data_IF_818525637893
#
_entry.id   IF_818525637893
#
_cell.length_a   1.000
_cell.length_b   1.000
_cell.length_c   1.000
_cell.angle_alpha   90.00
_cell.angle_beta   90.00
_cell.angle_gamma   90.00
#
_symmetry.space_group_name_H-M   'P 1'
#
loop_
_entity.id
_entity.type
_entity.pdbx_description
1 polymer ?
#
# COMPACT_ATOMS: atom_id res chain seq x y z
N UNK A 1 0.65 31.92 0.93
CA UNK A 1 1.16 30.91 1.23
C UNK A 1 1.72 31.01 3.01
N UNK A 2 0.65 30.84 3.84
CA UNK A 2 0.82 30.63 5.27
C UNK A 2 1.74 29.80 5.76
N UNK A 3 2.56 30.02 6.70
CA UNK A 3 3.77 29.61 7.44
C UNK A 3 3.57 29.40 8.76
N UNK A 4 4.43 28.50 9.62
CA UNK A 4 3.49 28.20 10.51
C UNK A 4 5.45 27.28 11.10
N UNK A 5 5.42 28.31 12.47
CA UNK A 5 6.90 27.59 13.08
C UNK A 5 6.36 26.46 13.99
N UNK A 6 7.12 25.16 13.50
CA UNK A 6 6.87 23.76 13.86
C UNK A 6 8.23 22.90 14.03
N UNK A 7 8.68 23.26 15.00
CA UNK A 7 10.23 22.83 15.25
C UNK A 7 9.82 21.16 15.68
N UNK A 8 8.49 20.28 15.69
CA UNK A 8 8.40 19.34 15.75
C UNK A 8 7.51 18.97 14.94
N UNK A 9 7.59 17.41 14.65
CA UNK A 9 6.31 16.82 13.84
C UNK A 9 4.94 17.24 14.53
N UNK A 10 4.54 17.54 13.38
CA UNK A 10 2.92 17.83 13.37
C UNK A 10 2.03 16.70 13.14
N UNK A 11 0.70 17.04 13.68
CA UNK A 11 -0.46 16.64 13.10
C UNK A 11 -0.99 17.13 11.95
N UNK A 12 -1.68 16.93 10.57
CA UNK A 12 -2.18 17.44 9.54
C UNK A 12 -3.72 16.45 9.20
N UNK A 13 -4.44 17.30 9.21
CA UNK A 13 -6.09 16.60 8.76
C UNK A 13 -6.25 17.34 7.42
N UNK A 14 -6.42 16.66 6.16
CA UNK A 14 -6.55 17.58 4.72
C UNK A 14 -8.03 16.76 4.50
N UNK A 15 -9.08 17.64 4.44
CA UNK A 15 -10.17 17.36 3.68
C UNK A 15 -9.91 18.33 1.72
N UNK A 16 -9.62 17.56 1.19
CA UNK A 16 -9.66 18.10 -0.42
C UNK A 16 -10.68 17.45 -1.42
N UNK A 17 -12.03 18.12 -1.92
CA UNK A 17 -12.54 17.45 -2.26
C UNK A 17 -12.29 16.83 -3.82
N UNK A 18 -11.80 17.22 -4.35
CA UNK A 18 -10.92 17.23 -6.12
C UNK A 18 -9.64 18.29 -6.68
N UNK A 19 -8.44 16.97 -6.89
CA UNK A 19 -7.35 17.67 -7.43
C UNK A 19 -6.31 16.60 -7.24
N UNK A 20 -5.56 17.47 -6.47
CA UNK A 20 -3.97 16.97 -5.78
C UNK A 20 -3.70 17.61 -4.56
N UNK A 21 -2.53 16.19 -3.18
CA UNK A 21 -2.39 17.14 -2.56
C UNK A 21 -1.17 16.42 -2.23
N UNK A 22 -0.43 17.43 -2.44
CA UNK A 22 1.43 16.38 -2.04
C UNK A 22 2.09 16.69 -0.40
N UNK A 23 2.66 16.15 0.54
CA UNK A 23 2.99 16.32 1.41
C UNK A 23 5.17 16.01 1.27
N UNK A 24 5.54 16.85 1.51
CA UNK A 24 6.69 16.90 1.50
C UNK A 24 7.52 16.85 2.93
N UNK A 25 8.07 15.48 3.15
CA UNK A 25 8.20 15.57 4.69
C UNK A 25 10.17 15.52 4.70
N UNK A 26 10.72 16.69 5.00
CA UNK A 26 12.24 17.27 5.55
C UNK A 26 12.39 17.70 6.70
N UNK A 27 13.78 17.31 6.99
CA UNK A 27 14.48 18.14 8.15
C UNK A 27 13.71 19.49 7.87
N UNK A 28 13.08 19.89 8.50
CA UNK A 28 12.67 21.72 8.92
C UNK A 28 11.75 21.70 9.83
N UNK A 29 12.02 23.30 10.33
CA UNK A 29 11.31 23.20 11.70
C UNK A 29 9.75 24.43 11.59
N UNK A 30 9.66 24.02 10.23
CA UNK A 30 8.25 25.28 9.75
C UNK A 30 7.50 24.69 8.71
N UNK A 31 6.28 24.51 8.86
CA UNK A 31 5.31 23.95 7.91
C UNK A 31 4.31 25.64 6.89
N UNK A 32 4.92 25.21 5.63
CA UNK A 32 4.48 25.62 4.51
C UNK A 32 3.34 25.06 3.79
N UNK A 33 2.35 25.91 3.55
CA UNK A 33 1.31 25.58 2.94
C UNK A 33 1.01 26.52 1.32
N UNK A 34 0.53 25.41 0.04
CA UNK A 34 0.54 26.43 -1.00
C UNK A 34 -0.52 25.60 -1.43
N UNK A 35 -2.12 26.44 -1.97
CA UNK A 35 -3.38 26.42 -2.30
C UNK A 35 -3.20 26.99 -3.78
N UNK A 36 -3.25 26.02 -4.59
CA UNK A 36 -3.50 26.77 -6.12
C UNK A 36 -4.29 26.11 -6.61
N UNK A 37 -5.27 26.97 -7.54
CA UNK A 37 -6.46 26.45 -8.69
C UNK A 37 -5.57 25.82 -9.82
N UNK A 38 -6.38 24.26 -9.83
CA UNK A 38 -5.20 23.37 -10.95
C UNK A 38 -5.77 24.02 -12.65
N UNK A 39 -6.35 24.72 -12.67
CA UNK A 39 -6.72 25.30 -13.52
C UNK A 39 -7.20 27.10 -13.59
N UNK A 40 -5.83 27.91 -13.45
CA UNK A 40 -6.04 28.90 -13.62
C UNK A 40 -7.28 30.44 -14.07
N UNK A 41 -8.22 30.04 -15.33
CA UNK A 41 -8.39 30.18 -16.25
C UNK A 41 -9.95 29.74 -15.85
N UNK A 42 -10.57 28.58 -14.88
CA UNK A 42 -11.39 28.43 -14.62
C UNK A 42 -11.87 28.91 -13.57
N UNK A 43 -12.67 29.43 -13.35
CA UNK A 43 -13.74 30.37 -12.36
C UNK A 43 -13.87 29.67 -11.12
N UNK A 44 -14.08 27.94 -11.51
CA UNK A 44 -14.74 27.38 -9.90
C UNK A 44 -13.17 26.92 -9.41
N UNK A 45 -12.22 26.19 -10.54
CA UNK A 45 -11.17 26.21 -9.63
C UNK A 45 -10.48 27.55 -8.76
N UNK A 46 -10.52 28.45 -8.99
CA UNK A 46 -10.07 29.31 -8.40
C UNK A 46 -10.76 30.41 -7.33
N UNK A 47 -12.47 30.05 -7.79
CA UNK A 47 -13.48 29.75 -6.07
C UNK A 47 -13.21 28.78 -5.16
N UNK A 48 -12.94 28.22 -5.39
CA UNK A 48 -12.23 26.66 -4.34
C UNK A 48 -11.37 27.25 -3.80
N UNK A 49 -10.11 27.42 -4.42
CA UNK A 49 -9.16 28.31 -3.66
C UNK A 49 -9.32 29.21 -2.83
N UNK A 50 -9.80 30.29 -3.03
CA UNK A 50 -10.22 31.08 -1.98
C UNK A 50 -11.26 30.93 -0.84
N UNK A 51 -11.90 29.88 -1.03
CA UNK A 51 -12.63 29.24 -0.38
C UNK A 51 -11.77 28.33 0.78
N UNK A 52 -10.50 27.86 0.41
CA UNK A 52 -10.15 26.65 0.92
C UNK A 52 -9.77 27.53 1.68
N UNK A 53 -10.21 27.16 3.36
CA UNK A 53 -9.71 26.92 4.94
C UNK A 53 -8.47 26.21 5.12
N UNK A 54 -7.02 27.31 5.55
CA UNK A 54 -6.09 26.73 6.29
C UNK A 54 -5.73 26.87 7.49
N UNK A 55 -6.05 26.40 7.94
CA UNK A 55 -5.62 26.99 9.77
C UNK A 55 -4.27 25.64 10.82
N UNK A 56 -3.84 26.23 11.73
CA UNK A 56 -2.85 25.94 12.33
C UNK A 56 -3.41 26.58 14.16
N UNK A 57 -3.53 25.16 14.66
CA UNK A 57 -3.93 25.15 16.02
C UNK A 57 -3.36 24.15 17.04
N UNK A 58 -2.73 24.39 18.08
CA UNK A 58 -1.99 23.33 18.92
C UNK A 58 -1.21 21.87 18.15
N UNK A 59 -0.87 22.03 17.54
CA UNK A 59 0.28 20.93 16.90
C UNK A 59 -1.01 20.17 15.92
N UNK A 60 -2.07 21.02 15.12
CA UNK A 60 -2.59 20.23 14.20
C UNK A 60 -2.84 21.37 12.94
N UNK A 61 -2.47 20.76 11.59
CA UNK A 61 -2.58 21.63 10.51
C UNK A 61 -4.13 21.44 10.00
N UNK A 62 -5.35 22.07 10.05
CA UNK A 62 -6.34 21.39 9.17
C UNK A 62 -5.91 22.31 7.83
N UNK A 63 -6.17 21.72 6.79
CA UNK A 63 -6.63 21.91 5.23
C UNK A 63 -8.32 21.58 4.95
N UNK A 64 -9.15 22.26 4.68
CA UNK A 64 -10.34 22.45 3.95
C UNK A 64 -10.91 23.13 3.24
N UNK A 65 -11.25 22.28 2.09
CA UNK A 65 -12.28 22.65 0.74
C UNK A 65 -13.67 22.72 1.36
N UNK A 66 -14.51 23.69 0.36
CA UNK A 66 -15.57 24.05 0.76
C UNK A 66 -16.45 22.68 0.09
N UNK A 67 -17.36 22.15 0.67
CA UNK A 67 -18.03 20.99 0.17
C UNK A 67 -19.17 21.90 -0.43
N UNK A 68 -19.47 21.65 -1.83
CA UNK A 68 -20.30 22.60 -3.03
C UNK A 68 -21.68 21.95 -2.40
N UNK A 69 -22.72 22.82 -2.51
CA UNK A 69 -24.18 22.05 -2.42
C UNK A 69 -24.19 21.32 -3.02
N UNK A 70 -24.74 19.99 -3.20
CA UNK A 70 -25.29 18.90 -4.00
C UNK A 70 -25.80 19.38 -5.40
N UNK A 71 -26.27 20.51 -5.10
CA UNK A 71 -27.61 20.90 -6.22
C UNK A 71 -26.40 21.74 -7.46
N UNK A 72 -25.34 22.40 -7.06
CA UNK A 72 -24.91 22.94 -8.20
C UNK A 72 -23.89 22.59 -9.16
N UNK A 73 -23.76 21.39 -8.87
CA UNK A 73 -22.72 21.07 -9.72
C UNK A 73 -21.28 20.73 -9.40
N UNK A 74 -20.18 20.23 -10.33
CA UNK A 74 -18.87 19.94 -9.56
C UNK A 74 -18.30 20.91 -8.74
N UNK A 75 -17.94 20.96 -7.59
CA UNK A 75 -16.87 21.76 -7.07
C UNK A 75 -15.66 21.92 -7.61
N UNK A 76 -14.71 22.95 -7.77
CA UNK A 76 -13.42 23.18 -8.82
C UNK A 76 -12.63 22.84 -8.00
N UNK A 77 -11.12 21.98 -8.94
CA UNK A 77 -10.05 21.35 -8.49
C UNK A 77 -8.94 21.92 -7.83
N UNK A 78 -8.29 22.12 -6.56
CA UNK A 78 -6.82 22.56 -6.18
C UNK A 78 -5.66 21.52 -5.86
N UNK A 79 -4.86 22.44 -6.44
CA UNK A 79 -3.43 21.42 -5.81
C UNK A 79 -3.12 22.32 -4.54
N UNK A 80 -2.89 21.35 -4.04
CA UNK A 80 -2.03 21.44 -2.19
C UNK A 80 -0.84 21.08 -2.11
N UNK A 81 -0.22 21.91 -1.87
CA UNK A 81 1.44 21.55 -1.35
C UNK A 81 1.66 21.68 0.22
N UNK A 82 1.97 20.81 0.85
CA UNK A 82 2.46 20.65 2.39
C UNK A 82 3.58 20.39 2.12
N UNK A 83 4.31 21.33 2.59
CA UNK A 83 5.61 21.51 3.24
C UNK A 83 6.02 21.19 4.81
N UNK A 84 6.39 20.17 5.25
CA UNK A 84 6.25 19.92 6.98
C UNK A 84 7.54 19.42 7.35
N UNK A 85 7.46 18.57 8.76
CA UNK A 85 8.62 18.01 9.39
C UNK A 85 8.48 16.55 9.43
N UNK A 86 9.91 16.05 9.05
CA UNK A 86 9.51 14.66 9.15
C UNK A 86 9.18 13.83 10.12
N UNK A 87 8.24 12.79 9.80
CA UNK A 87 7.49 11.93 11.16
C UNK A 87 5.68 12.69 11.26
N UNK A 88 5.81 13.67 10.43
CA UNK A 88 4.72 14.49 10.74
C UNK A 88 3.37 13.28 10.31
N UNK A 89 2.52 13.11 11.30
CA UNK A 89 1.51 12.51 10.92
C UNK A 89 -0.03 12.94 9.97
N UNK A 90 -0.20 12.33 8.82
CA UNK A 90 -0.94 12.56 8.08
C UNK A 90 -2.58 11.92 7.98
N UNK A 91 -3.69 13.03 8.07
CA UNK A 91 -5.29 11.97 7.58
C UNK A 91 -5.55 13.10 6.48
N UNK A 92 -6.48 12.26 5.84
CA UNK A 92 -6.09 12.70 4.33
C UNK A 92 -7.40 11.74 3.85
N UNK A 93 -8.43 12.77 3.83
CA UNK A 93 -9.59 12.68 2.47
C UNK A 93 -10.43 13.43 1.89
N UNK A 94 -10.38 12.68 0.12
CA UNK A 94 -10.50 13.24 -0.88
C UNK A 94 -12.02 12.74 -1.69
N UNK A 95 -12.68 12.55 -2.56
CA UNK A 95 -13.73 12.07 -3.45
C UNK A 95 -12.83 11.79 -5.03
N UNK A 96 -12.03 12.81 -5.41
CA UNK A 96 -11.14 12.60 -6.63
C UNK A 96 -9.65 13.15 -6.07
N UNK A 97 -8.77 12.90 -5.47
CA UNK A 97 -8.13 13.67 -5.18
C UNK A 97 -6.85 12.57 -5.35
N UNK A 98 -5.37 12.91 -6.09
CA UNK A 98 -4.39 12.48 -6.02
C UNK A 98 -3.68 12.94 -4.66
N UNK A 99 -3.10 11.86 -3.81
CA UNK A 99 -2.55 11.96 -2.48
C UNK A 99 -0.75 11.59 -2.44
N UNK A 100 0.24 12.41 -2.58
CA UNK A 100 1.28 12.32 -2.88
C UNK A 100 2.27 12.45 -1.71
N UNK A 101 2.99 11.45 -1.20
CA UNK A 101 3.84 12.33 0.25
C UNK A 101 5.02 11.49 0.07
N UNK A 102 6.05 12.17 -0.15
CA UNK A 102 7.87 12.70 -0.34
C UNK A 102 8.33 12.89 1.00
N UNK A 103 9.14 11.78 0.83
CA UNK A 103 9.98 11.72 2.26
C UNK A 103 9.11 10.99 3.96
N UNK A 104 10.21 10.83 4.66
CA UNK A 104 9.54 10.26 5.63
C UNK A 104 8.37 10.91 6.77
N UNK A 105 7.12 10.19 6.15
CA UNK A 105 6.04 10.71 7.13
C UNK A 105 5.66 9.73 7.97
N UNK A 106 5.09 9.69 9.68
CA UNK A 106 4.57 9.37 10.47
C UNK A 106 3.62 8.44 10.36
N UNK A 107 2.68 7.90 11.40
CA UNK A 107 1.68 7.77 11.06
C UNK A 107 0.73 8.61 9.45
N UNK A 108 0.36 7.71 8.66
CA UNK A 108 -0.44 7.81 7.38
C UNK A 108 -1.63 7.51 7.54
N UNK A 109 -2.87 8.18 7.15
CA UNK A 109 -4.38 7.45 7.20
C UNK A 109 -5.10 8.32 5.98
N UNK A 110 -5.21 7.92 5.19
CA UNK A 110 -5.67 8.33 3.55
C UNK A 110 -7.02 7.36 3.29
N UNK A 111 -8.00 8.25 2.80
CA UNK A 111 -8.95 7.37 2.44
C UNK A 111 -9.58 8.58 0.88
N UNK A 112 -9.94 7.27 -0.12
CA UNK A 112 -10.14 8.21 -1.49
C UNK A 112 -11.11 7.35 -1.91
N UNK A 113 -12.09 8.00 -2.57
CA UNK A 113 -12.70 7.23 -3.39
C UNK A 113 -12.41 7.27 -4.89
N UNK A 114 -11.52 8.20 -5.67
CA UNK A 114 -11.15 8.02 -6.66
C UNK A 114 -9.59 8.79 -7.32
N UNK A 115 -8.38 8.18 -7.23
CA UNK A 115 -7.09 9.05 -7.39
C UNK A 115 -6.14 7.99 -6.79
N UNK A 116 -5.05 8.07 -7.65
CA UNK A 116 -3.66 7.39 -7.17
C UNK A 116 -3.33 7.74 -5.93
N UNK A 117 -2.53 7.02 -4.78
CA UNK A 117 -2.06 7.29 -4.06
C UNK A 117 -0.12 6.82 -3.78
N UNK A 118 0.77 7.83 -3.74
CA UNK A 118 2.02 7.38 -3.79
C UNK A 118 2.57 8.06 -2.51
N UNK A 119 3.46 7.30 -1.80
CA UNK A 119 3.68 7.71 -0.94
C UNK A 119 5.36 6.42 -0.60
N UNK A 120 6.38 7.50 -0.23
CA UNK A 120 7.86 7.21 -0.44
C UNK A 120 7.96 6.29 1.14
N UNK A 121 7.73 6.90 1.91
CA UNK A 121 8.08 6.18 3.05
C UNK A 121 7.00 6.86 4.13
N UNK A 122 6.74 5.79 4.82
CA UNK A 122 5.41 6.42 6.30
C UNK A 122 5.77 5.06 6.91
N UNK A 123 5.76 5.78 8.71
CA UNK A 123 4.97 4.16 9.77
C UNK A 123 4.24 4.22 9.26
N UNK A 124 3.25 3.86 10.68
CA UNK A 124 1.76 2.83 10.24
C UNK A 124 0.83 3.61 9.12
N UNK A 125 0.36 2.42 8.52
CA UNK A 125 -0.52 3.44 7.08
C UNK A 125 -1.92 2.62 7.28
N UNK A 126 -2.88 3.13 7.31
CA UNK A 126 -4.49 3.17 6.64
C UNK A 126 -4.56 3.62 5.99
N UNK A 127 -4.97 2.86 4.23
CA UNK A 127 -4.88 3.36 3.23
C UNK A 127 -6.68 2.44 2.96
N UNK A 128 -7.66 3.57 2.44
CA UNK A 128 -8.81 2.99 1.86
C UNK A 128 -9.23 3.72 0.57
N UNK A 129 -8.72 3.51 -0.63
CA UNK A 129 -9.35 3.47 -2.38
C UNK A 129 -10.40 2.77 -2.73
N UNK A 130 -11.39 3.66 -3.32
CA UNK A 130 -12.13 2.44 -4.11
C UNK A 130 -11.30 2.84 -5.50
N UNK A 131 -11.06 3.54 -6.08
CA UNK A 131 -10.51 3.79 -7.89
C UNK A 131 -9.10 4.26 -7.53
N UNK A 132 -8.40 3.64 -8.41
CA UNK A 132 -6.44 4.24 -8.26
C UNK A 132 -5.53 3.49 -8.21
N UNK A 133 -4.27 3.90 -8.39
CA UNK A 133 -3.69 2.99 -8.37
C UNK A 133 -2.76 3.40 -6.93
N UNK A 134 -2.01 2.81 -6.09
CA UNK A 134 -1.49 2.82 -4.96
C UNK A 134 -0.35 2.33 -5.34
N UNK A 135 0.63 3.26 -4.53
CA UNK A 135 2.31 2.65 -4.43
C UNK A 135 2.64 3.36 -3.72
N UNK A 136 3.96 2.28 -2.68
CA UNK A 136 3.82 2.73 -1.38
C UNK A 136 5.38 2.26 -1.17
N UNK A 137 6.69 2.80 -1.29
CA UNK A 137 7.98 2.70 -1.32
C UNK A 137 8.43 1.97 0.18
N UNK A 138 7.75 2.21 0.99
CA UNK A 138 8.15 1.88 2.22
C UNK A 138 6.90 1.74 3.07
N UNK A 139 7.12 0.76 4.19
CA UNK A 139 5.91 1.27 5.12
C UNK A 139 6.94 0.44 6.69
N UNK A 140 6.79 1.38 7.98
CA UNK A 140 6.74 0.93 8.76
C UNK A 140 6.21 0.58 9.88
N UNK A 141 6.00 -0.39 10.09
CA UNK A 141 4.97 -0.97 11.34
C UNK A 141 3.77 -1.20 11.41
N UNK A 142 2.69 -0.87 11.16
CA UNK A 142 1.07 -1.77 10.87
C UNK A 142 0.59 -1.03 9.30
N UNK A 143 0.71 -2.31 8.10
CA UNK A 143 0.09 -1.66 7.19
C UNK A 143 -1.83 -2.13 7.19
N UNK A 144 -2.92 -1.66 6.73
CA UNK A 144 -3.68 -1.64 6.48
C UNK A 144 -3.97 -0.85 5.24
N UNK A 145 -4.14 -1.41 4.33
CA UNK A 145 -4.51 -1.22 2.62
C UNK A 145 -5.91 -2.12 2.44
N UNK A 146 -6.55 -1.49 1.94
CA UNK A 146 -7.80 -1.76 0.98
C UNK A 146 -8.41 -0.82 -0.10
N UNK A 147 -8.76 -2.10 -0.93
CA UNK A 147 -8.85 -1.11 -2.52
C UNK A 147 -9.81 -1.90 -3.24
N UNK A 148 -10.70 -1.63 -3.89
CA UNK A 148 -11.85 -1.97 -4.95
C UNK A 148 -11.40 -2.31 -6.01
N UNK A 149 -10.76 -1.45 -6.52
CA UNK A 149 -10.27 -1.21 -7.97
C UNK A 149 -8.47 -0.76 -8.39
N UNK A 150 -7.45 -1.22 -9.32
CA UNK A 150 -6.73 -0.65 -9.15
C UNK A 150 -5.61 -1.42 -8.94
N UNK A 151 -4.17 -1.08 -9.52
CA UNK A 151 -2.59 -1.90 -9.39
C UNK A 151 -2.31 -1.08 -7.37
N UNK A 152 -2.20 -2.27 -6.84
CA UNK A 152 -1.14 -2.18 -5.45
C UNK A 152 0.35 -2.58 -5.25
N UNK A 153 1.26 -1.48 -5.45
CA UNK A 153 2.32 -1.99 -5.46
C UNK A 153 2.69 -1.80 -3.94
N UNK A 154 3.58 -2.58 -3.16
CA UNK A 154 4.45 -1.92 -1.69
C UNK A 154 5.85 -2.38 -2.40
N UNK A 155 6.70 -1.47 -2.28
CA UNK A 155 7.97 -2.01 -2.06
C UNK A 155 8.83 -2.84 -0.51
N UNK A 156 8.67 -2.18 0.03
CA UNK A 156 9.34 -3.05 1.58
C UNK A 156 8.18 -2.51 2.72
N UNK A 157 7.45 -3.83 3.23
CA UNK A 157 7.01 -3.45 4.73
C UNK A 157 7.29 -4.28 5.77
N UNK A 158 8.23 -3.01 6.79
CA UNK A 158 8.56 -3.71 7.94
C UNK A 158 7.75 -3.83 9.28
N UNK A 159 6.98 -4.81 9.60
CA UNK A 159 5.69 -4.89 10.27
C UNK A 159 4.51 -6.07 9.93
N UNK A 160 3.60 -6.10 10.43
CA UNK A 160 2.63 -6.68 10.24
C UNK A 160 1.94 -6.14 9.10
N UNK A 161 1.52 -6.96 8.37
CA UNK A 161 0.58 -6.39 6.89
C UNK A 161 -0.68 -6.87 6.90
N UNK A 162 -1.79 -5.90 6.29
CA UNK A 162 -3.04 -6.18 5.45
C UNK A 162 -3.39 -5.78 4.30
N UNK A 163 -3.19 -6.62 3.27
CA UNK A 163 -3.61 -5.80 2.31
C UNK A 163 -4.95 -6.59 1.66
N UNK A 164 -5.84 -6.03 1.10
CA UNK A 164 -7.45 -5.94 0.59
C UNK A 164 -7.78 -5.65 -1.01
N UNK A 165 -7.39 -6.41 -2.09
CA UNK A 165 -8.05 -5.93 -2.83
C UNK A 165 -8.97 -6.69 -4.21
N UNK A 166 -10.40 -5.66 -4.79
CA UNK A 166 -10.91 -6.55 -4.91
C UNK A 166 -10.86 -7.12 -6.43
N UNK A 167 -9.47 -5.75 -7.30
CA UNK A 167 -9.62 -6.41 -8.62
C UNK A 167 -8.26 -4.94 -8.72
N UNK A 168 -7.42 -5.92 -9.99
CA UNK A 168 -6.09 -5.58 -10.27
C UNK A 168 -4.98 -6.47 -9.47
N UNK A 169 -3.77 -6.34 -9.80
CA UNK A 169 -2.44 -6.80 -9.51
C UNK A 169 -2.40 -6.13 -8.38
N UNK A 170 -1.49 -7.13 -7.42
CA UNK A 170 -1.05 -7.02 -6.08
C UNK A 170 0.83 -7.01 -6.20
N UNK A 171 1.34 -6.39 -5.84
CA UNK A 171 2.81 -6.62 -6.03
C UNK A 171 3.57 -6.31 -4.74
N UNK A 172 4.31 -6.96 -4.55
CA UNK A 172 5.47 -6.69 -2.81
C UNK A 172 6.46 -7.25 -3.26
N UNK A 173 7.25 -5.90 -2.72
CA UNK A 173 8.76 -6.22 -3.10
C UNK A 173 9.59 -7.10 -1.99
N UNK A 174 9.46 -7.13 -0.73
CA UNK A 174 9.62 -7.52 0.59
C UNK A 174 8.69 -7.52 1.69
N UNK A 175 8.81 -7.82 2.76
CA UNK A 175 7.47 -8.71 3.50
C UNK A 175 8.50 -8.82 4.74
N UNK A 176 8.96 -7.94 5.51
CA UNK A 176 9.77 -8.52 6.87
C UNK A 176 9.12 -8.69 8.09
N UNK A 177 7.77 -8.38 7.70
CA UNK A 177 6.92 -9.09 9.32
C UNK A 177 5.65 -10.16 8.33
N UNK A 178 4.46 -10.30 8.90
CA UNK A 178 3.51 -11.14 8.76
C UNK A 178 2.75 -9.96 7.73
N UNK A 179 2.69 -11.29 6.70
CA UNK A 179 1.72 -10.29 5.85
C UNK A 179 0.67 -11.29 5.09
N UNK A 180 -0.30 -10.54 4.86
CA UNK A 180 -1.81 -11.16 4.99
C UNK A 180 -2.56 -10.59 3.15
N UNK A 181 -2.50 -10.95 2.18
CA UNK A 181 -3.12 -10.97 1.12
C UNK A 181 -4.78 -11.09 0.48
N UNK A 182 -5.29 -10.32 0.50
CA UNK A 182 -6.41 -10.70 -0.18
C UNK A 182 -7.15 -10.26 -1.22
N UNK A 183 -6.93 -10.99 -2.61
CA UNK A 183 -7.61 -10.94 -3.59
C UNK A 183 -8.91 -11.47 -3.91
N UNK A 184 -9.59 -10.85 -5.00
CA UNK A 184 -10.59 -11.19 -5.87
C UNK A 184 -10.37 -11.83 -7.13
N UNK A 185 -9.73 -10.64 -8.00
CA UNK A 185 -9.60 -10.68 -9.75
C UNK A 185 -8.20 -10.33 -10.03
N UNK A 186 -7.60 -10.60 -9.88
CA UNK A 186 -5.79 -10.50 -10.20
C UNK A 186 -4.55 -10.96 -9.35
N UNK A 187 -3.51 -11.05 -9.89
CA UNK A 187 -2.27 -11.57 -9.61
C UNK A 187 -1.84 -10.88 -8.47
N UNK A 188 -1.32 -11.91 -7.49
CA UNK A 188 -0.72 -11.05 -6.31
C UNK A 188 1.12 -11.77 -6.41
N UNK A 189 1.97 -11.41 -6.21
CA UNK A 189 3.07 -11.26 -6.60
C UNK A 189 4.41 -10.86 -5.58
N UNK A 190 4.99 -11.58 -4.55
CA UNK A 190 5.51 -11.18 -3.20
C UNK A 190 7.36 -11.84 -3.79
N UNK A 191 7.79 -10.42 -4.18
CA UNK A 191 8.96 -10.86 -4.34
C UNK A 191 10.49 -12.29 -3.30
N UNK A 192 9.64 -11.25 -2.39
CA UNK A 192 10.62 -11.60 -0.87
C UNK A 192 9.64 -11.73 0.38
N UNK A 193 10.22 -13.08 1.23
CA UNK A 193 9.10 -13.49 2.59
C UNK A 193 10.26 -13.47 3.56
N UNK A 194 10.58 -12.61 4.51
CA UNK A 194 11.32 -12.79 5.31
C UNK A 194 10.67 -13.63 6.74
N UNK A 195 9.39 -13.81 6.62
CA UNK A 195 8.31 -14.44 7.30
C UNK A 195 6.78 -15.11 6.67
N UNK A 196 5.99 -15.06 7.89
CA UNK A 196 4.83 -15.45 7.58
C UNK A 196 3.93 -14.80 6.19
N UNK A 197 3.56 -15.78 5.48
CA UNK A 197 2.78 -15.32 4.25
C UNK A 197 1.45 -15.38 4.48
N UNK A 198 0.06 -15.34 4.11
CA UNK A 198 -1.05 -15.90 4.18
C UNK A 198 -1.79 -15.36 2.59
N UNK A 199 -1.59 -15.96 1.34
CA UNK A 199 -2.48 -15.22 0.41
C UNK A 199 -3.37 -15.81 -0.58
N UNK A 200 -4.49 -15.33 -0.60
CA UNK A 200 -5.85 -15.81 -1.62
C UNK A 200 -6.17 -14.79 -2.36
N UNK A 201 -6.72 -15.34 -3.65
CA UNK A 201 -7.46 -14.45 -4.51
C UNK A 201 -8.48 -16.14 -4.89
N UNK A 202 -9.68 -15.20 -5.44
CA UNK A 202 -10.28 -16.18 -6.57
C UNK A 202 -9.75 -16.49 -7.73
N UNK A 203 -9.42 -15.41 -8.48
CA UNK A 203 -8.90 -15.40 -10.21
C UNK A 203 -7.52 -14.88 -10.40
N UNK A 204 -7.00 -15.87 -10.30
CA UNK A 204 -5.24 -15.13 -10.56
C UNK A 204 -4.01 -15.63 -10.07
N UNK A 205 -3.18 -15.57 -10.81
CA UNK A 205 -1.24 -16.89 -10.03
C UNK A 205 -1.69 -16.04 -9.13
N UNK A 206 -0.38 -16.66 -7.82
CA UNK A 206 -0.32 -16.09 -6.74
C UNK A 206 1.04 -16.88 -6.67
N UNK A 207 2.24 -15.82 -6.83
CA UNK A 207 3.84 -16.03 -7.13
C UNK A 207 4.21 -15.73 -5.48
N UNK A 208 5.29 -16.47 -4.80
CA UNK A 208 6.32 -15.65 -4.25
C UNK A 208 7.82 -16.37 -4.28
N UNK A 209 8.44 -15.18 -4.68
CA UNK A 209 9.35 -15.41 -5.23
C UNK A 209 10.64 -16.06 -5.05
N UNK A 210 10.78 -15.52 -3.36
CA UNK A 210 11.55 -16.48 -2.13
C UNK A 210 11.06 -16.19 -0.86
N UNK A 211 11.15 -17.29 -0.09
CA UNK A 211 10.59 -17.69 1.21
C UNK A 211 11.91 -17.97 1.89
N UNK A 212 12.46 -16.80 3.11
CA UNK A 212 13.35 -17.69 4.05
C UNK A 212 12.70 -18.72 5.11
N UNK A 213 11.63 -18.42 5.95
CA UNK A 213 10.90 -18.89 6.48
C UNK A 213 9.70 -18.62 7.40
N UNK A 214 9.16 -19.15 8.14
CA UNK A 214 7.44 -19.64 9.06
C UNK A 214 6.66 -20.32 7.73
N UNK A 215 5.41 -19.50 8.11
CA UNK A 215 4.01 -20.19 7.44
C UNK A 215 3.69 -19.52 5.94
N UNK A 216 3.76 -20.54 5.22
CA UNK A 216 3.28 -19.74 3.81
C UNK A 216 2.07 -20.67 3.31
N UNK A 217 0.85 -19.87 3.41
CA UNK A 217 -0.51 -20.63 2.84
C UNK A 217 -1.17 -19.16 1.77
N UNK A 218 -0.74 -20.17 1.05
CA UNK A 218 -1.47 -19.86 -0.52
C UNK A 218 -2.46 -20.40 -1.09
N UNK A 219 -3.47 -19.82 -1.33
CA UNK A 219 -4.95 -20.19 -1.58
C UNK A 219 -5.31 -19.48 -3.55
N UNK A 220 -5.46 -20.79 -4.28
CA UNK A 220 -6.07 -19.36 -5.22
C UNK A 220 -7.42 -21.02 -5.98
N UNK A 221 -8.99 -19.98 -6.55
CA UNK A 221 -9.62 -21.28 -6.81
C UNK A 221 -9.40 -21.16 -8.73
N UNK A 222 -8.68 -19.82 -9.00
CA UNK A 222 -8.46 -20.36 -10.52
C UNK A 222 -6.90 -19.63 -10.88
N UNK A 223 -6.18 -20.38 -10.63
CA UNK A 223 -4.95 -19.79 -11.27
C UNK A 223 -3.59 -20.23 -10.72
N UNK A 224 -2.41 -20.55 -11.57
CA UNK A 224 -1.02 -21.34 -11.12
C UNK A 224 -0.82 -20.83 -9.64
N UNK A 225 -0.23 -21.60 -8.62
CA UNK A 225 0.55 -21.39 -7.78
C UNK A 225 2.63 -21.39 -7.89
N UNK A 226 3.17 -19.99 -7.63
CA UNK A 226 4.92 -20.45 -7.88
C UNK A 226 4.97 -20.10 -6.56
N UNK A 227 6.40 -20.64 -6.12
CA UNK A 227 6.96 -20.93 -5.00
C UNK A 227 8.36 -21.13 -4.88
N UNK A 228 9.24 -20.39 -4.83
CA UNK A 228 10.44 -20.21 -4.81
C UNK A 228 10.88 -20.41 -2.94
N UNK A 229 11.25 -21.22 -2.63
CA UNK A 229 11.91 -21.04 -0.94
C UNK A 229 13.21 -21.07 -1.28
N UNK A 230 14.34 -20.53 -0.12
CA UNK A 230 15.09 -19.95 0.02
C UNK A 230 16.58 -21.26 0.10
N UNK A 231 17.48 -20.77 -0.93
CA UNK A 231 18.55 -22.06 -0.78
C UNK A 231 19.40 -21.84 0.90
N UNK A 232 19.09 -23.42 1.41
CA UNK A 232 20.00 -23.64 2.90
C UNK A 232 18.26 -23.46 3.82
N UNK A 233 17.02 -23.43 3.43
CA UNK A 233 16.30 -23.43 4.24
C UNK A 233 15.10 -24.63 3.72
N UNK A 234 14.67 -25.38 4.57
CA UNK A 234 14.08 -26.88 4.78
C UNK A 234 12.65 -26.23 5.09
N UNK A 235 11.98 -27.33 3.85
CA UNK A 235 10.46 -27.12 3.72
C UNK A 235 9.94 -27.95 3.63
N UNK A 236 8.24 -27.98 4.67
CA UNK A 236 7.61 -28.91 4.88
C UNK A 236 6.84 -28.36 3.77
N UNK A 237 6.08 -29.51 2.93
CA UNK A 237 4.95 -29.12 1.76
C UNK A 237 3.66 -29.62 1.93
N UNK A 238 2.68 -29.41 2.05
CA UNK A 238 1.13 -29.86 2.04
C UNK A 238 0.70 -28.41 1.10
N UNK A 239 0.55 -29.54 -0.07
CA UNK A 239 0.51 -29.04 -1.63
C UNK A 239 -0.34 -29.71 -2.62
N UNK A 240 -1.77 -29.30 -2.99
CA UNK A 240 -2.56 -29.46 -3.14
C UNK A 240 -3.39 -28.89 -4.83
N UNK A 241 -3.36 -29.84 -5.97
CA UNK A 241 -4.38 -29.31 -7.09
C UNK A 241 -5.57 -29.75 -7.06
N UNK A 242 -6.77 -29.74 -7.44
CA UNK A 242 -7.88 -30.60 -7.58
C UNK A 242 -8.07 -31.08 -9.47
N UNK A 243 -7.53 -29.68 -9.94
CA UNK A 243 -7.12 -29.98 -11.77
C UNK A 243 -5.80 -29.09 -11.98
N UNK A 244 -4.68 -29.74 -12.01
CA UNK A 244 -3.68 -29.09 -12.42
C UNK A 244 -2.73 -30.24 -12.10
N UNK A 245 -1.45 -29.67 -12.21
CA UNK A 245 -0.41 -30.56 -12.00
C UNK A 245 0.36 -29.84 -10.47
N UNK A 246 1.30 -30.78 -10.01
CA UNK A 246 2.41 -30.31 -8.75
C UNK A 246 3.69 -30.37 -8.98
N UNK A 247 4.63 -29.69 -9.08
CA UNK A 247 5.96 -30.13 -9.43
C UNK A 247 6.83 -29.36 -8.40
N UNK A 248 7.31 -30.30 -7.95
CA UNK A 248 8.41 -30.43 -7.13
C UNK A 248 9.82 -29.97 -7.49
N UNK A 249 10.53 -29.26 -7.74
CA UNK A 249 12.25 -29.01 -8.07
C UNK A 249 12.67 -29.14 -6.96
N UNK A 250 12.25 -29.14 -5.59
CA UNK A 250 13.33 -29.14 -4.27
C UNK A 250 13.84 -30.44 -4.16
N UNK A 251 15.27 -30.90 -4.01
CA UNK A 251 16.15 -31.81 -4.19
C UNK A 251 15.24 -32.38 -2.55
N UNK A 252 15.24 -33.26 -2.34
CA UNK A 252 14.93 -34.39 -0.91
C UNK A 252 16.19 -34.54 -0.11
N UNK A 253 15.94 -33.16 0.97
CA UNK A 253 17.05 -33.42 1.95
C UNK A 253 16.74 -34.70 3.08
N UNK A 254 17.31 -35.89 3.53
CA UNK A 254 16.88 -36.44 4.32
C UNK A 254 17.32 -35.92 5.72
N UNK A 255 16.97 -34.54 6.03
CA UNK A 255 17.39 -34.27 7.88
C UNK A 255 17.40 -32.85 7.48
N UNK A 256 16.01 -32.17 8.06
CA UNK A 256 15.94 -30.52 8.42
C UNK A 256 17.08 -30.58 9.61
N UNK A 257 17.24 -30.92 10.22
CA UNK A 257 18.59 -30.95 11.74
C UNK A 257 19.67 -29.89 11.31
N UNK A 258 19.92 -29.27 9.88
CA UNK A 258 20.96 -28.87 9.40
C UNK A 258 21.05 -27.15 9.24
N UNK A 259 19.61 -27.06 8.55
CA UNK A 259 19.16 -25.64 8.49
C UNK A 259 18.74 -25.11 9.46
N UNK A 260 19.52 -23.74 9.51
CA UNK A 260 19.00 -22.90 10.70
C UNK A 260 17.54 -21.79 10.51
N UNK A 261 17.15 -22.42 9.32
CA UNK A 261 15.70 -21.81 8.69
C UNK A 261 15.05 -23.17 8.26
N UNK A 262 13.01 -23.10 8.86
CA UNK A 262 12.45 -23.92 8.25
C UNK A 262 11.42 -23.31 7.65
N UNK A 263 10.38 -23.72 6.80
CA UNK A 263 9.63 -23.08 6.55
C UNK A 263 8.46 -24.41 6.11
N UNK A 264 6.71 -24.18 6.61
CA UNK A 264 6.11 -24.95 6.01
C UNK A 264 5.17 -24.08 5.44
N UNK A 265 4.62 -24.89 4.20
CA UNK A 265 4.22 -24.71 2.33
C UNK A 265 3.14 -24.75 2.64
N UNK A 266 1.98 -24.51 3.01
CA UNK A 266 0.68 -24.77 2.51
C UNK A 266 0.18 -24.13 1.30
N UNK A 267 -0.13 -24.96 0.19
CA UNK A 267 -0.73 -24.07 -1.16
C UNK A 267 -1.85 -25.26 -2.08
N UNK A 268 -2.94 -24.58 -2.10
CA UNK A 268 -3.65 -25.08 -2.75
C UNK A 268 -4.52 -24.49 -4.25
N UNK A 269 -4.77 -25.31 -4.86
CA UNK A 269 -5.74 -24.94 -6.30
C UNK A 269 -6.98 -25.46 -6.60
N UNK A 270 -7.59 -25.08 -7.13
CA UNK A 270 -8.88 -26.05 -8.00
C UNK A 270 -8.64 -26.05 -9.20
N UNK A 271 -8.05 -25.14 -10.05
CA UNK A 271 -8.01 -25.33 -11.60
C UNK A 271 -6.48 -24.09 -11.44
N UNK A 272 -5.37 -25.51 -12.02
CA UNK A 272 -4.04 -24.71 -11.88
C UNK A 272 -3.07 -25.18 -11.81
N UNK A 273 -1.71 -25.14 -11.93
CA UNK A 273 -0.50 -25.74 -11.41
C UNK A 273 0.34 -25.36 -10.29
N UNK A 274 0.65 -25.88 -9.38
CA UNK A 274 1.34 -25.56 -8.70
C UNK A 274 3.24 -25.66 -8.49
N UNK A 275 3.56 -24.74 -8.70
CA UNK A 275 5.46 -25.43 -9.55
C UNK A 275 6.21 -24.55 -8.08
N UNK A 276 7.21 -25.70 -7.29
CA UNK A 276 7.72 -25.01 -6.50
C UNK A 276 8.92 -25.90 -6.90
N UNK A 277 10.13 -24.34 -6.38
CA UNK A 277 11.44 -24.11 -6.77
C UNK A 277 12.25 -23.72 -5.76
N UNK A 278 13.30 -23.76 -5.75
CA UNK A 278 14.35 -23.08 -5.28
C UNK A 278 14.29 -21.56 -5.77
N UNK A 279 14.20 -20.59 -5.14
CA UNK A 279 14.37 -19.33 -5.14
C UNK A 279 15.82 -18.83 -5.97
N UNK A 280 16.01 -18.13 -6.91
CA UNK A 280 17.27 -18.05 -7.99
C UNK A 280 17.88 -16.81 -7.06
N UNK A 281 19.20 -16.99 -6.89
CA UNK A 281 19.96 -15.82 -5.98
C UNK A 281 19.91 -14.97 -7.59
#
# INVERSE_FOLDING_TARGET
>A
MPSFDTPLPISVTANVAAGSIQFTATDRHDTVVEVRPRDPKKDKDVRVVEQTEVSYAGGVLTIRTPKGPYLVGPTGSVDVTVELPTGSRIDATGSWTQVLGEGRLGEVRVKTSSGDVRLDETGPLQLTASHGSITVGQVEGLAEITTSSGSVRVGVVDGPAVLKNSHGSTTIGAALGELRVRGANGDIDIQRAESSVAATTAHGTLRVGDVARGTVQLETSYGAIEIGVREGTAAWLDVSSSNGQVRNGLASSDNPDKTDETVEVKARTRYGNIDIRRARA
#
